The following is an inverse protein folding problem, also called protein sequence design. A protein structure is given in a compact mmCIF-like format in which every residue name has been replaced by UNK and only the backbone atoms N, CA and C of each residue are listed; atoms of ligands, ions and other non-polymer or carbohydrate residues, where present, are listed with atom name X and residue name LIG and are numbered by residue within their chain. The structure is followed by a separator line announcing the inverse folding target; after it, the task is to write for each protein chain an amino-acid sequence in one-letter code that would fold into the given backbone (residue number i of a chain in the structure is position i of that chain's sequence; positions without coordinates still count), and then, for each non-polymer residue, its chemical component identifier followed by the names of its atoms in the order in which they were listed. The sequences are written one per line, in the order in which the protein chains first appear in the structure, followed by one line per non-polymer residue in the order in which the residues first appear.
data_IF_492119107911
#
_entry.id   IF_492119107911
#
_cell.length_a   1.000
_cell.length_b   1.000
_cell.length_c   1.000
_cell.angle_alpha   90.00
_cell.angle_beta   90.00
_cell.angle_gamma   90.00
#
_symmetry.space_group_name_H-M   'P 1'
#
loop_
_entity.id
_entity.type
_entity.pdbx_description
1 polymer ?
#
# COMPACT_ATOMS: atom_id res chain seq x y z
N UNK A 1 17.57 1.32 24.88
CA UNK A 1 16.25 0.40 24.41
C UNK A 1 15.10 0.15 25.11
N UNK A 2 13.88 0.59 24.97
CA UNK A 2 13.29 0.96 26.11
C UNK A 2 12.17 -0.25 25.48
N UNK A 3 12.06 -1.39 26.11
CA UNK A 3 10.97 -2.39 26.05
C UNK A 3 9.84 -1.74 25.98
N UNK A 4 8.67 -1.36 25.47
CA UNK A 4 7.31 -1.84 25.82
C UNK A 4 6.53 -2.65 26.50
N UNK A 5 6.70 -3.24 27.63
CA UNK A 5 6.02 -4.11 28.15
C UNK A 5 4.51 -3.92 28.08
N UNK A 6 4.04 -4.85 26.75
CA UNK A 6 2.52 -4.87 27.00
C UNK A 6 2.24 -5.93 27.72
N UNK A 7 2.03 -5.43 29.25
CA UNK A 7 1.05 -5.94 30.28
C UNK A 7 -0.47 -5.78 29.47
N UNK A 8 -0.69 -7.32 29.85
CA UNK A 8 -2.45 -7.34 29.72
C UNK A 8 -3.57 -6.48 29.47
N UNK A 9 -3.70 -6.73 28.12
CA UNK A 9 -4.76 -5.49 27.43
C UNK A 9 -6.18 -6.37 28.43
N UNK A 10 -6.04 -5.68 29.66
CA UNK A 10 -7.59 -5.84 30.74
C UNK A 10 -8.28 -4.24 30.52
N UNK A 11 -7.74 -3.36 29.83
CA UNK A 11 -8.46 -1.72 29.64
C UNK A 11 -8.95 -1.97 28.08
N UNK A 12 -10.48 -1.88 28.50
CA UNK A 12 -11.20 -1.90 27.50
C UNK A 12 -10.71 -0.46 26.76
N UNK A 13 -10.64 -0.22 24.98
CA UNK A 13 -10.79 0.69 24.64
C UNK A 13 -11.91 1.50 24.31
N UNK A 14 -12.04 2.66 24.53
CA UNK A 14 -13.67 3.49 24.88
C UNK A 14 -13.41 4.50 23.77
N UNK A 15 -15.03 4.00 22.85
CA UNK A 15 -14.95 5.63 22.20
C UNK A 15 -16.19 6.06 22.95
N UNK A 16 -16.44 7.01 22.14
CA UNK A 16 -17.41 8.68 22.89
C UNK A 16 -18.16 8.43 21.64
N UNK A 17 -19.91 8.17 22.37
CA UNK A 17 -21.14 7.77 21.61
C UNK A 17 -21.25 9.77 21.14
N UNK A 18 -22.46 9.82 20.33
CA UNK A 18 -23.12 10.92 20.27
C UNK A 18 -23.81 12.11 21.38
N UNK A 19 -24.29 11.05 22.51
CA UNK A 19 -24.79 11.75 23.35
C UNK A 19 -23.50 11.89 24.30
N UNK A 20 -21.93 11.70 24.14
CA UNK A 20 -20.71 12.25 25.08
C UNK A 20 -20.08 10.92 25.87
N UNK A 21 -21.02 9.76 25.76
CA UNK A 21 -21.15 9.06 26.85
C UNK A 21 -19.92 7.60 26.40
N UNK A 22 -18.88 7.65 27.16
CA UNK A 22 -17.97 6.59 26.62
C UNK A 22 -18.39 5.22 27.00
N UNK A 23 -18.32 4.55 25.89
CA UNK A 23 -18.75 3.16 25.92
C UNK A 23 -17.62 2.31 25.31
N UNK A 24 -17.21 1.13 26.26
CA UNK A 24 -16.25 -0.21 25.41
C UNK A 24 -16.47 -0.30 23.72
N UNK A 25 -15.78 -0.10 22.97
CA UNK A 25 -15.14 0.36 21.54
C UNK A 25 -15.37 -1.20 21.03
N UNK A 26 -16.05 -1.56 20.06
CA UNK A 26 -16.46 -2.62 19.10
C UNK A 26 -15.06 -2.81 18.80
N UNK A 27 -14.97 -4.58 18.20
CA UNK A 27 -13.53 -4.84 17.58
C UNK A 27 -13.19 -3.92 16.05
N UNK A 28 -15.00 -3.93 15.25
CA UNK A 28 -14.88 -3.02 14.24
C UNK A 28 -14.71 -1.67 14.28
N UNK A 29 -14.36 -0.88 15.59
CA UNK A 29 -14.32 0.03 15.73
C UNK A 29 -13.04 0.67 16.07
N UNK A 30 -12.68 -0.41 17.19
CA UNK A 30 -10.99 -0.33 16.75
C UNK A 30 -10.05 -0.82 15.93
N UNK A 31 -10.64 -1.54 14.96
CA UNK A 31 -9.84 -1.49 13.71
C UNK A 31 -10.14 -0.60 12.79
N UNK A 32 -11.39 -0.03 12.58
CA UNK A 32 -11.57 1.33 11.61
C UNK A 32 -10.95 2.37 12.30
N UNK A 33 -11.01 2.94 13.78
CA UNK A 33 -9.99 3.45 14.09
C UNK A 33 -8.39 3.66 14.01
N UNK A 34 -8.09 2.06 14.27
CA UNK A 34 -6.26 1.71 14.07
C UNK A 34 -6.33 2.51 12.02
N UNK A 35 -6.84 1.69 11.08
CA UNK A 35 -7.13 2.49 9.82
C UNK A 35 -6.72 4.15 9.56
N UNK A 36 -7.66 4.48 10.54
CA UNK A 36 -8.29 5.91 10.21
C UNK A 36 -6.95 6.70 10.71
N UNK A 37 -6.33 5.73 12.07
CA UNK A 37 -4.98 6.70 12.52
C UNK A 37 -3.73 6.26 11.84
N UNK A 38 -3.73 5.07 10.84
CA UNK A 38 -2.57 5.09 10.25
C UNK A 38 -2.74 5.45 9.25
N UNK A 39 -3.79 6.07 8.56
CA UNK A 39 -3.72 6.77 7.52
C UNK A 39 -3.57 8.59 7.88
N UNK A 40 -4.22 8.71 9.06
CA UNK A 40 -3.10 10.26 10.10
C UNK A 40 -1.79 10.01 9.99
N UNK A 41 -1.12 9.10 10.23
CA UNK A 41 0.26 8.82 10.52
C UNK A 41 1.19 8.47 9.43
N UNK A 42 0.62 7.90 8.43
CA UNK A 42 1.32 7.92 6.69
C UNK A 42 0.59 9.27 5.62
N UNK A 43 -0.06 10.23 5.81
CA UNK A 43 -0.46 11.56 4.93
C UNK A 43 0.32 11.62 3.92
N UNK A 44 0.41 12.48 3.14
CA UNK A 44 1.15 13.27 1.59
C UNK A 44 2.44 13.72 3.02
N UNK A 45 3.57 13.54 2.42
CA UNK A 45 4.87 13.84 2.69
C UNK A 45 5.41 12.38 3.44
N UNK A 46 4.93 11.54 4.22
CA UNK A 46 6.01 10.39 4.86
C UNK A 46 6.74 9.95 3.75
N UNK A 47 8.17 9.69 4.13
CA UNK A 47 9.31 9.34 3.69
C UNK A 47 9.09 7.99 3.57
N UNK A 48 8.78 7.14 2.12
CA UNK A 48 9.75 5.74 1.74
C UNK A 48 11.41 5.32 1.75
N UNK A 49 11.74 5.50 3.11
CA UNK A 49 13.09 5.11 2.70
C UNK A 49 13.38 3.56 2.70
N UNK A 50 12.72 2.68 2.52
CA UNK A 50 13.29 1.30 2.62
C UNK A 50 12.30 0.56 2.46
N UNK A 51 12.28 -0.62 1.81
CA UNK A 51 11.16 -1.56 1.21
C UNK A 51 10.17 -2.31 2.75
N UNK A 52 11.41 -2.10 3.50
CA UNK A 52 10.34 -2.63 4.86
C UNK A 52 9.14 -1.67 5.37
N UNK A 53 9.61 -0.26 5.39
CA UNK A 53 8.23 0.17 5.55
C UNK A 53 7.36 0.58 4.08
N UNK A 54 7.59 1.00 3.30
CA UNK A 54 7.02 -0.01 2.33
C UNK A 54 5.65 -1.12 1.76
N UNK A 55 6.43 -1.89 2.32
CA UNK A 55 5.97 -3.37 2.82
C UNK A 55 5.15 -3.24 3.67
N UNK A 56 5.06 -2.68 5.10
CA UNK A 56 3.98 -2.71 6.23
C UNK A 56 3.08 -1.44 5.99
N UNK A 57 3.08 -0.55 5.04
CA UNK A 57 2.67 0.51 4.91
C UNK A 57 1.24 -0.27 3.71
N UNK A 58 1.98 -0.93 2.89
CA UNK A 58 0.97 -2.03 1.82
C UNK A 58 -0.13 -2.52 2.23
N UNK A 59 0.42 -3.58 3.66
CA UNK A 59 -0.07 -4.64 4.28
C UNK A 59 -1.25 -3.92 4.84
N UNK A 60 -1.29 -2.76 5.39
CA UNK A 60 -2.30 -2.19 6.33
C UNK A 60 -3.34 -1.31 5.72
N UNK A 61 -2.55 -1.95 4.15
CA UNK A 61 -3.70 -0.59 2.54
C UNK A 61 -4.45 -1.88 2.03
N UNK A 62 -3.97 -3.12 2.01
CA UNK A 62 -4.01 -3.61 0.85
C UNK A 62 -4.69 -5.05 1.55
N UNK A 63 -4.43 -5.58 2.62
CA UNK A 63 -5.02 -6.56 3.26
C UNK A 63 -5.97 -7.00 3.69
N UNK A 64 -6.97 -8.22 3.50
CA UNK A 64 -8.27 -7.91 3.36
C UNK A 64 -9.02 -8.05 2.29
N UNK A 65 -8.51 -7.09 0.94
CA UNK A 65 -9.21 -7.71 0.00
C UNK A 65 -9.65 -8.82 -0.10
N UNK A 66 -11.04 -8.75 -1.06
CA UNK A 66 -11.44 -10.89 -1.91
C UNK A 66 -10.47 -10.40 -3.04
N UNK A 67 -10.65 -9.37 -3.43
CA UNK A 67 -9.93 -9.37 -4.71
C UNK A 67 -9.08 -8.61 -5.15
N UNK A 68 -8.27 -8.84 -6.29
CA UNK A 68 -6.73 -8.14 -6.57
C UNK A 68 -7.15 -6.38 -6.83
N UNK A 69 -6.68 -5.78 -5.99
CA UNK A 69 -6.44 -4.14 -6.12
C UNK A 69 -4.87 -3.96 -6.57
N UNK A 70 -4.81 -3.28 -7.90
CA UNK A 70 -3.76 -2.74 -8.19
C UNK A 70 -3.57 -1.52 -8.01
N UNK A 71 -2.73 -0.90 -6.79
CA UNK A 71 -2.45 0.51 -6.26
C UNK A 71 -1.35 1.13 -6.50
N UNK A 72 -0.88 2.02 -6.65
CA UNK A 72 0.43 3.04 -7.18
C UNK A 72 0.52 4.21 -5.41
N UNK A 73 1.27 4.00 -5.51
CA UNK A 73 2.03 5.32 -4.68
C UNK A 73 3.06 6.37 -5.32
N UNK A 74 2.42 7.22 -5.57
CA UNK A 74 3.14 8.33 -6.15
C UNK A 74 3.80 9.17 -4.94
N UNK A 75 5.56 9.52 -5.76
CA UNK A 75 6.47 9.85 -4.95
C UNK A 75 6.69 11.20 -5.35
N UNK A 76 7.30 12.16 -4.77
CA UNK A 76 8.16 13.53 -4.88
C UNK A 76 9.54 12.97 -4.99
N UNK A 77 10.49 14.14 -5.48
CA UNK A 77 12.03 14.15 -5.66
C UNK A 77 12.86 13.44 -4.65
N UNK A 78 12.33 13.36 -3.42
CA UNK A 78 12.34 13.34 -1.84
C UNK A 78 12.22 11.69 -1.68
N UNK A 79 11.35 10.94 -2.57
CA UNK A 79 10.95 9.85 -2.00
C UNK A 79 10.00 10.16 -1.19
N UNK A 80 9.20 11.22 -0.53
CA UNK A 80 7.84 11.43 -0.21
C UNK A 80 6.59 10.86 -0.66
N UNK A 81 5.61 10.47 -0.21
CA UNK A 81 4.45 10.21 -0.66
C UNK A 81 3.44 11.37 -0.97
N UNK A 82 2.92 11.60 -2.45
CA UNK A 82 2.04 12.59 -2.95
C UNK A 82 1.16 12.09 -3.12
N UNK A 83 0.72 10.83 -3.31
CA UNK A 83 -0.84 10.05 -2.76
C UNK A 83 -0.35 8.73 -3.50
N UNK A 84 -1.23 8.45 -2.47
CA UNK A 84 -1.66 6.79 -2.69
C UNK A 84 -2.66 6.24 -3.51
N UNK A 85 -2.87 5.37 -4.11
CA UNK A 85 -4.30 5.47 -5.29
C UNK A 85 -4.15 3.83 -5.39
N UNK A 86 -5.61 3.61 -5.61
CA UNK A 86 -6.33 2.47 -5.83
C UNK A 86 -6.60 2.28 -7.41
N UNK A 87 -6.02 1.85 -8.43
CA UNK A 87 -6.25 2.21 -10.02
C UNK A 87 -6.86 1.50 -10.62
N UNK A 88 -7.03 -0.02 -9.85
CA UNK A 88 -7.41 -1.24 -11.02
C UNK A 88 -7.80 -1.90 -10.02
N UNK A 89 -8.81 -2.50 -10.35
CA UNK A 89 -9.85 -3.37 -9.19
C UNK A 89 -10.52 -4.81 -10.47
N UNK A 90 -9.64 -5.94 -9.67
CA UNK A 90 -9.74 -7.20 -10.92
C UNK A 90 -11.03 -7.73 -10.24
N UNK A 91 -11.17 -9.02 -11.05
CA UNK A 91 -11.53 -10.45 -10.19
C UNK A 91 -10.34 -11.31 -10.38
N UNK A 92 -11.24 -12.44 -9.98
CA UNK A 92 -9.92 -13.36 -9.26
C UNK A 92 -9.24 -14.02 -10.86
N UNK A 93 -9.40 -13.46 -11.82
CA UNK A 93 -8.78 -13.94 -13.07
C UNK A 93 -7.88 -12.71 -14.06
N UNK A 94 -7.88 -11.73 -13.43
CA UNK A 94 -6.62 -10.58 -13.59
C UNK A 94 -7.17 -9.11 -14.01
N UNK A 95 -6.61 -8.39 -12.50
CA UNK A 95 -6.86 -6.54 -13.36
C UNK A 95 -6.20 -6.46 -14.60
N UNK A 96 -7.20 -5.64 -15.29
CA UNK A 96 -6.29 -5.41 -16.53
C UNK A 96 -5.72 -3.50 -16.29
N UNK A 97 -4.47 -3.95 -16.25
CA UNK A 97 -3.88 -2.94 -15.73
C UNK A 97 -3.38 -2.05 -16.60
N UNK A 98 -3.54 -0.70 -17.31
CA UNK A 98 -3.53 -0.12 -18.74
C UNK A 98 -2.18 0.68 -17.99
N UNK A 99 -1.18 0.64 -18.70
CA UNK A 99 -0.07 1.90 -18.58
C UNK A 99 -0.24 3.48 -18.85
N UNK A 100 -1.01 3.29 -19.84
CA UNK A 100 -1.77 4.78 -19.79
C UNK A 100 -1.96 5.49 -19.13
N UNK A 101 -3.32 4.91 -18.16
CA UNK A 101 -3.39 5.83 -16.99
C UNK A 101 -2.94 5.80 -15.82
N UNK A 102 -2.13 4.60 -15.71
CA UNK A 102 -0.65 4.81 -14.55
C UNK A 102 -0.34 6.33 -14.98
N UNK A 103 0.73 6.31 -16.11
CA UNK A 103 1.61 7.60 -16.63
C UNK A 103 0.45 8.71 -16.72
N UNK A 104 -0.59 8.94 -16.60
CA UNK A 104 -1.45 9.75 -16.75
C UNK A 104 -1.75 10.74 -15.59
N UNK A 105 -1.58 9.74 -14.20
CA UNK A 105 -1.72 10.04 -13.25
C UNK A 105 -0.56 10.49 -12.79
N UNK A 106 0.36 9.99 -12.68
CA UNK A 106 2.33 10.17 -12.44
C UNK A 106 1.93 11.99 -12.99
N UNK A 107 1.85 12.42 -14.06
CA UNK A 107 1.75 13.02 -14.51
C UNK A 107 1.02 14.19 -13.76
N UNK A 108 -0.21 14.06 -13.76
CA UNK A 108 -0.90 14.57 -13.07
C UNK A 108 -0.60 15.26 -11.81
N UNK A 109 0.03 14.12 -10.72
CA UNK A 109 0.44 14.67 -9.59
C UNK A 109 2.23 15.00 -9.90
N UNK A 110 2.38 15.42 -10.67
CA UNK A 110 3.82 15.86 -11.12
C UNK A 110 5.08 14.77 -10.11
N UNK A 111 4.52 13.23 -10.12
CA UNK A 111 5.24 12.45 -9.51
C UNK A 111 6.49 12.36 -10.56
N UNK A 112 8.04 12.48 -9.41
CA UNK A 112 8.92 11.78 -9.67
C UNK A 112 9.82 10.78 -10.04
N UNK A 113 8.68 9.93 -9.27
CA UNK A 113 8.81 8.46 -8.48
C UNK A 113 7.75 7.63 -8.54
N UNK A 114 7.06 6.53 -8.70
CA UNK A 114 5.85 5.70 -8.13
C UNK A 114 6.94 4.65 -7.28
N UNK A 115 6.45 3.79 -6.68
CA UNK A 115 5.74 2.74 -6.39
C UNK A 115 4.67 1.64 -6.67
N UNK A 116 4.98 0.61 -7.38
CA UNK A 116 3.69 -0.14 -7.79
C UNK A 116 3.19 -0.95 -6.70
N UNK A 117 1.78 -1.65 -6.83
CA UNK A 117 1.55 -2.55 -5.62
C UNK A 117 0.25 -3.29 -6.24
N UNK A 118 0.54 -4.66 -5.86
CA UNK A 118 -1.05 -5.65 -5.84
C UNK A 118 -1.33 -6.04 -4.75
N UNK A 119 -2.34 -7.07 -4.61
CA UNK A 119 -2.37 -8.36 -3.32
C UNK A 119 -2.62 -9.28 -3.98
N UNK A 120 -2.53 -10.52 -3.71
CA UNK A 120 -2.86 -11.94 -3.75
C UNK A 120 -3.92 -12.12 -3.13
N UNK A 121 -5.00 -12.47 -2.96
CA UNK A 121 -6.01 -13.10 -2.39
C UNK A 121 -6.20 -14.38 -1.81
N UNK A 122 -5.18 -15.17 -2.58
CA UNK A 122 -4.62 -16.42 -2.61
C UNK A 122 -3.60 -17.01 -1.33
N UNK A 123 -2.74 -15.43 -0.74
CA UNK A 123 -2.37 -15.84 0.10
C UNK A 123 -0.81 -16.01 -0.59
N UNK A 124 -0.32 -16.11 -1.43
CA UNK A 124 0.91 -16.64 -2.15
C UNK A 124 1.42 -15.10 -2.34
N UNK A 125 2.80 -15.11 -2.38
CA UNK A 125 3.71 -13.57 -1.85
C UNK A 125 4.24 -14.13 -3.43
N UNK A 126 4.61 -15.10 -3.90
CA UNK A 126 5.33 -15.33 -5.17
C UNK A 126 4.80 -14.44 -6.53
N UNK A 127 5.64 -14.00 -7.05
CA UNK A 127 5.15 -12.88 -8.07
C UNK A 127 5.67 -14.11 -9.63
N UNK A 128 4.28 -13.80 -10.42
CA UNK A 128 3.83 -14.62 -11.10
C UNK A 128 4.43 -14.08 -12.85
N UNK A 129 4.90 -14.80 -13.51
CA UNK A 129 5.30 -13.94 -15.11
C UNK A 129 4.54 -13.00 -15.47
N UNK A 130 3.19 -12.77 -15.55
CA UNK A 130 2.55 -11.71 -15.66
C UNK A 130 2.36 -10.65 -14.59
N UNK A 131 3.28 -10.72 -13.60
CA UNK A 131 3.10 -9.99 -12.81
C UNK A 131 4.55 -9.40 -12.92
N UNK A 132 5.68 -9.61 -13.74
CA UNK A 132 7.24 -10.04 -14.22
C UNK A 132 6.80 -8.75 -15.52
N UNK A 133 6.22 -9.46 -16.51
CA UNK A 133 5.97 -8.68 -17.84
C UNK A 133 4.83 -7.30 -17.32
N UNK A 134 3.94 -7.32 -16.86
CA UNK A 134 3.48 -6.13 -16.06
C UNK A 134 3.96 -4.77 -15.57
N UNK A 135 5.33 -5.37 -14.19
CA UNK A 135 5.92 -4.43 -14.38
C UNK A 135 6.97 -3.92 -14.97
N UNK A 136 7.64 -4.93 -16.20
CA UNK A 136 8.40 -4.09 -16.82
C UNK A 136 7.72 -3.07 -17.75
N UNK A 137 6.88 -3.73 -18.22
CA UNK A 137 5.95 -2.63 -19.06
C UNK A 137 5.76 -1.57 -18.62
N UNK A 138 5.09 -1.54 -17.22
CA UNK A 138 4.84 -0.13 -16.75
C UNK A 138 5.94 0.45 -16.58
N UNK A 139 7.30 -0.17 -16.12
CA UNK A 139 8.60 0.53 -16.10
C UNK A 139 8.92 1.37 -17.40
N UNK A 140 8.71 1.00 -18.33
CA UNK A 140 9.01 1.18 -19.70
C UNK A 140 8.66 1.97 -20.30
N UNK A 141 7.10 2.61 -19.49
CA UNK A 141 6.05 3.25 -19.96
C UNK A 141 6.41 4.73 -19.02
N UNK A 142 6.46 4.86 -18.12
CA UNK A 142 6.68 5.38 -16.92
C UNK A 142 7.97 6.69 -16.98
N UNK A 143 9.34 5.43 -17.28
CA UNK A 143 10.43 5.49 -17.75
C UNK A 143 10.61 6.50 -19.11
N UNK A 144 9.63 6.38 -20.19
CA UNK A 144 9.65 7.49 -21.29
C UNK A 144 9.29 8.93 -20.93
N UNK A 145 8.93 9.28 -19.28
CA UNK A 145 7.90 10.14 -18.61
C UNK A 145 9.08 10.82 -17.93
N UNK A 146 10.09 10.29 -17.56
CA UNK A 146 10.97 10.30 -16.78
C UNK A 146 10.55 10.29 -14.81
N UNK A 147 9.66 9.25 -14.99
CA UNK A 147 9.17 8.92 -13.92
C UNK A 147 9.82 7.72 -13.60
N UNK A 148 10.91 7.34 -12.35
CA UNK A 148 11.17 6.44 -11.71
C UNK A 148 10.28 5.29 -11.14
N UNK A 149 10.16 4.19 -11.75
CA UNK A 149 9.43 3.05 -10.72
C UNK A 149 10.63 2.10 -9.96
N UNK A 150 10.63 2.82 -8.72
CA UNK A 150 11.35 1.73 -7.73
C UNK A 150 11.15 0.83 -6.93
N UNK A 151 9.81 0.20 -7.08
CA UNK A 151 9.90 -1.14 -6.81
C UNK A 151 8.07 -1.61 -6.82
N UNK A 152 8.48 -2.71 -7.09
CA UNK A 152 6.51 -3.43 -6.92
C UNK A 152 6.42 -4.33 -6.06
N UNK A 153 5.45 -4.25 -5.17
CA UNK A 153 5.19 -5.03 -4.10
C UNK A 153 4.05 -5.78 -4.14
N UNK A 154 4.29 -7.09 -4.27
CA UNK A 154 2.92 -7.82 -3.54
C UNK A 154 2.95 -8.31 -2.21
N UNK A 155 1.12 -7.94 -2.19
CA UNK A 155 0.67 -8.40 -0.81
C UNK A 155 -0.06 -9.78 -0.49
N UNK A 156 0.28 -10.28 0.24
CA UNK A 156 -0.20 -11.57 0.30
C UNK A 156 -0.68 -12.07 2.00
N UNK A 157 -1.54 -11.85 2.34
CA UNK A 157 -1.93 -11.95 3.77
C UNK A 157 -0.87 -11.19 4.53
N UNK A 158 -0.32 -11.97 5.20
CA UNK A 158 0.69 -11.63 6.66
C UNK A 158 1.94 -11.36 5.90
N UNK A 159 2.27 -11.44 4.39
CA UNK A 159 3.30 -11.64 3.90
C UNK A 159 3.35 -10.45 2.84
N UNK A 160 4.57 -10.06 2.50
CA UNK A 160 4.78 -8.94 1.52
C UNK A 160 6.19 -9.21 0.64
N UNK A 161 6.49 -9.28 -0.75
CA UNK A 161 7.29 -9.14 -1.49
C UNK A 161 7.38 -7.83 -2.14
N UNK A 162 8.60 -7.47 -2.26
CA UNK A 162 9.59 -6.31 -3.03
C UNK A 162 10.14 -6.86 -4.21
N UNK A 163 10.18 -6.24 -5.50
CA UNK A 163 11.17 -6.74 -6.37
C UNK A 163 11.99 -6.21 -6.70
N UNK A 164 12.19 -5.08 -5.86
CA UNK A 164 13.87 -4.65 -5.58
C UNK A 164 14.16 -5.19 -4.69
N UNK A 165 13.85 -5.52 -3.69
CA UNK A 165 14.77 -6.88 -2.72
C UNK A 165 14.98 -7.74 -3.16
N UNK A 166 13.98 -8.40 -4.60
CA UNK A 166 15.01 -9.54 -5.22
C UNK A 166 15.36 -8.99 -6.28
N UNK A 167 15.85 -7.92 -7.14
CA UNK A 167 16.62 -7.54 -7.88
C UNK A 167 15.83 -7.67 -9.44
N UNK A 168 14.17 -7.96 -9.34
CA UNK A 168 13.58 -7.76 -10.53
C UNK A 168 13.65 -6.57 -10.95
N UNK A 169 13.83 -5.50 -10.75
CA UNK A 169 13.61 -4.47 -11.25
C UNK A 169 15.11 -3.67 -10.61
#
# INVERSE_FOLDING_TARGET
MSQLSFSSFDDALLVRDAQGRYLPASVDQILEAARQAIELKMQRGAEFTSPALVKEYLRNKLTGFEHEVFAVLFLDTRHRLIEYREMFHGTIDSASVYPREVVKEALRLNAAAVILSHNHPSGNPEPSQADKLLTQRLKDALGLVEVRTLDHVIVAGQAATSFAERGLI
#
